data_IF_491399223506
#
_entry.id   IF_491399223506
#
_cell.length_a   1.000
_cell.length_b   1.000
_cell.length_c   1.000
_cell.angle_alpha   90.00
_cell.angle_beta   90.00
_cell.angle_gamma   90.00
#
_symmetry.space_group_name_H-M   'P 1'
#
loop_
_entity.id
_entity.type
_entity.pdbx_description
1 polymer ?
#
# COMPACT_ATOMS: atom_id res chain seq x y z
N UNK A 1 -19.87 14.29 33.07
CA UNK A 1 -21.01 13.34 32.60
C UNK A 1 -20.23 12.46 32.01
N UNK A 2 -19.98 11.18 33.35
CA UNK A 2 -19.67 10.11 33.11
C UNK A 2 -19.92 9.28 31.83
N UNK A 3 -21.53 8.89 31.53
CA UNK A 3 -22.17 8.21 30.38
C UNK A 3 -21.69 8.51 28.62
N UNK A 4 -21.25 9.78 28.90
CA UNK A 4 -20.43 10.46 27.23
C UNK A 4 -19.29 9.66 27.03
N UNK A 5 -18.30 9.53 28.49
CA UNK A 5 -17.10 8.94 27.97
C UNK A 5 -17.62 7.76 27.70
N UNK A 6 -18.15 6.68 28.68
CA UNK A 6 -18.33 5.87 28.16
C UNK A 6 -18.49 5.04 26.81
N UNK A 7 -19.92 5.86 26.20
CA UNK A 7 -20.28 6.13 24.73
C UNK A 7 -18.80 6.20 24.12
N UNK A 8 -17.97 7.21 23.98
CA UNK A 8 -16.90 7.47 23.68
C UNK A 8 -16.01 6.26 23.56
N UNK A 9 -15.99 6.14 24.37
CA UNK A 9 -14.75 5.11 24.86
C UNK A 9 -15.01 3.08 23.82
N UNK A 10 -16.62 3.04 23.93
CA UNK A 10 -17.22 2.22 23.17
C UNK A 10 -16.74 2.57 21.51
N UNK A 11 -17.41 3.83 21.06
CA UNK A 11 -16.89 4.20 19.89
C UNK A 11 -15.11 3.84 19.38
N UNK A 12 -14.46 4.30 20.18
CA UNK A 12 -13.13 4.41 19.61
C UNK A 12 -12.92 2.86 19.49
N UNK A 13 -13.18 2.02 20.70
CA UNK A 13 -12.64 0.47 20.43
C UNK A 13 -13.55 -0.36 18.95
N UNK A 14 -14.61 0.39 18.57
CA UNK A 14 -15.73 -0.10 17.60
C UNK A 14 -14.96 0.54 16.21
N UNK A 15 -14.46 1.59 16.44
CA UNK A 15 -13.70 2.22 15.25
C UNK A 15 -12.12 1.43 14.81
N UNK A 16 -11.07 1.34 15.98
CA UNK A 16 -10.34 0.78 16.17
C UNK A 16 -10.50 -1.14 15.45
N UNK A 17 -11.27 -1.69 16.16
CA UNK A 17 -11.74 -3.33 15.50
C UNK A 17 -12.02 -3.05 13.81
N UNK A 18 -13.05 -2.02 13.58
CA UNK A 18 -12.97 -2.04 12.19
C UNK A 18 -11.91 -1.60 11.40
N UNK A 19 -11.36 -0.47 11.70
CA UNK A 19 -9.68 -0.36 10.66
C UNK A 19 -9.01 -1.53 10.35
N UNK A 20 -8.80 -2.15 12.17
CA UNK A 20 -7.84 -3.57 12.39
C UNK A 20 -8.67 -4.60 11.13
N UNK A 21 -9.81 -4.71 10.88
CA UNK A 21 -10.10 -5.55 10.02
C UNK A 21 -9.77 -5.33 8.71
N UNK A 22 -10.07 -4.17 8.17
CA UNK A 22 -10.20 -3.58 7.16
C UNK A 22 -8.29 -3.62 6.31
N UNK A 23 -7.32 -3.29 7.59
CA UNK A 23 -5.98 -2.93 7.07
C UNK A 23 -5.24 -3.92 7.57
N UNK A 24 -5.57 -4.81 8.67
CA UNK A 24 -4.86 -6.10 9.21
C UNK A 24 -5.37 -6.65 9.41
N UNK A 25 -6.51 -7.15 9.06
CA UNK A 25 -7.18 -8.81 8.88
C UNK A 25 -7.51 -9.24 10.07
N UNK A 26 -7.66 -8.04 10.62
CA UNK A 26 -8.65 -9.00 11.79
C UNK A 26 -9.69 -9.32 11.59
N UNK A 27 -10.77 -9.76 12.96
CA UNK A 27 -12.07 -10.37 12.22
C UNK A 27 -12.87 -9.50 12.17
N UNK A 28 -13.93 -9.64 11.66
CA UNK A 28 -15.25 -8.67 11.59
C UNK A 28 -15.85 -7.87 12.54
N UNK A 29 -15.87 -7.01 13.29
CA UNK A 29 -16.80 -7.01 14.18
C UNK A 29 -18.12 -6.74 14.05
N UNK A 30 -18.85 -6.85 14.98
CA UNK A 30 -20.01 -7.47 15.53
C UNK A 30 -21.13 -6.35 14.43
N UNK A 31 -21.84 -6.54 13.40
CA UNK A 31 -22.89 -5.68 12.98
C UNK A 31 -22.68 -5.17 11.50
N UNK A 32 -20.94 -5.94 11.15
CA UNK A 32 -20.32 -5.68 9.75
C UNK A 32 -20.74 -7.34 9.28
N UNK A 33 -21.06 -7.15 7.97
CA UNK A 33 -20.83 -8.02 7.18
C UNK A 33 -19.64 -8.38 6.65
N UNK A 34 -18.75 -9.92 6.86
CA UNK A 34 -17.51 -9.93 6.28
C UNK A 34 -17.33 -10.00 5.19
N UNK A 35 -18.55 -10.44 4.36
CA UNK A 35 -18.30 -10.01 2.72
C UNK A 35 -18.11 -8.96 2.43
N UNK A 36 -18.65 -8.15 2.53
CA UNK A 36 -18.70 -6.85 3.22
C UNK A 36 -17.57 -5.86 2.73
N UNK A 37 -16.73 -5.93 3.82
CA UNK A 37 -15.19 -5.90 4.70
C UNK A 37 -14.27 -6.62 3.90
N UNK A 38 -14.67 -7.69 2.94
CA UNK A 38 -13.56 -8.20 2.37
C UNK A 38 -13.49 -7.42 0.92
N UNK A 39 -14.76 -7.16 0.71
CA UNK A 39 -14.57 -6.22 -0.69
C UNK A 39 -14.26 -4.73 -0.75
N UNK A 40 -13.94 -4.30 0.49
CA UNK A 40 -13.31 -2.87 0.84
C UNK A 40 -12.07 -3.06 1.05
N UNK A 41 -11.33 -4.31 1.65
CA UNK A 41 -10.37 -4.58 2.28
C UNK A 41 -9.46 -4.80 1.12
N UNK A 42 -9.80 -5.54 -0.44
CA UNK A 42 -9.49 -5.09 -1.39
C UNK A 42 -9.13 -4.07 -2.22
N UNK A 43 -10.03 -3.46 -2.26
CA UNK A 43 -10.13 -2.18 -2.47
C UNK A 43 -9.32 -1.20 -2.02
N UNK A 44 -9.08 -1.05 -0.86
CA UNK A 44 -8.04 -0.51 -0.27
C UNK A 44 -6.30 -1.09 -0.33
N UNK A 45 -5.98 -2.37 -0.83
CA UNK A 45 -5.26 -2.83 -1.33
C UNK A 45 -4.70 -2.62 -3.05
N UNK A 46 -5.80 -2.25 -3.65
CA UNK A 46 -5.87 -1.84 -4.67
C UNK A 46 -5.47 -0.35 -4.96
N UNK A 47 -6.17 0.41 -4.07
CA UNK A 47 -5.66 1.58 -4.02
C UNK A 47 -4.17 1.67 -3.63
N UNK A 48 -3.76 1.19 -2.95
CA UNK A 48 -2.09 1.24 -1.98
C UNK A 48 -1.21 0.85 -3.20
N UNK A 49 -1.49 -0.37 -4.33
CA UNK A 49 -0.66 -0.98 -5.47
C UNK A 49 -1.10 0.01 -6.09
N UNK A 50 -1.52 1.05 -6.63
CA UNK A 50 -2.32 2.19 -7.38
C UNK A 50 -0.94 3.00 -7.23
N UNK A 51 -1.22 3.85 -6.08
CA UNK A 51 -0.47 4.82 -5.29
C UNK A 51 0.82 4.73 -5.17
N UNK A 52 1.66 3.28 -5.13
CA UNK A 52 2.90 2.51 -5.10
C UNK A 52 3.16 2.69 -6.83
N UNK A 53 2.37 2.25 -7.36
CA UNK A 53 2.91 2.21 -9.41
C UNK A 53 3.06 3.64 -9.47
N UNK A 54 2.38 4.28 -8.94
CA UNK A 54 2.79 6.11 -9.33
C UNK A 54 4.19 6.29 -8.94
N UNK A 55 4.18 6.68 -7.75
CA UNK A 55 5.73 6.86 -7.07
C UNK A 55 7.02 5.94 -7.44
N UNK A 56 6.30 5.03 -7.62
CA UNK A 56 7.80 4.19 -8.19
C UNK A 56 7.65 2.99 -9.53
N UNK A 57 7.24 3.48 -10.54
CA UNK A 57 6.60 3.15 -12.07
C UNK A 57 7.58 2.19 -12.74
N UNK A 58 9.09 1.90 -11.96
CA UNK A 58 9.95 0.85 -11.97
C UNK A 58 9.44 -0.35 -11.69
N UNK A 59 8.66 -0.38 -10.84
CA UNK A 59 7.93 -2.39 -10.10
C UNK A 59 7.24 -2.65 -11.14
N UNK A 60 5.93 -2.26 -11.57
CA UNK A 60 5.03 -2.41 -12.40
C UNK A 60 5.60 -2.85 -13.77
N UNK A 61 6.84 -1.91 -14.22
CA UNK A 61 7.64 -2.05 -15.44
C UNK A 61 8.23 -3.70 -15.16
N UNK A 62 9.12 -3.68 -13.63
CA UNK A 62 9.87 -5.10 -13.63
C UNK A 62 8.63 -6.53 -13.57
N UNK A 63 7.45 -6.05 -13.00
CA UNK A 63 6.75 -7.21 -12.46
C UNK A 63 5.69 -7.42 -13.26
N UNK A 64 5.40 -6.55 -14.36
CA UNK A 64 4.83 -6.99 -15.81
C UNK A 64 3.02 -7.29 -14.52
N UNK A 65 2.30 -7.96 -15.55
CA UNK A 65 0.85 -8.52 -15.11
C UNK A 65 1.11 -8.99 -13.81
N UNK A 66 2.05 -9.80 -13.64
CA UNK A 66 2.13 -9.99 -11.83
C UNK A 66 2.44 -8.98 -10.50
N UNK A 67 2.71 -7.83 -10.76
CA UNK A 67 2.72 -6.81 -10.36
C UNK A 67 1.72 -6.72 -9.09
N UNK A 68 0.46 -6.43 -9.87
CA UNK A 68 -1.43 -6.60 -8.92
C UNK A 68 -1.30 -7.46 -8.00
N UNK A 69 -1.39 -8.99 -8.08
CA UNK A 69 -0.94 -10.43 -7.50
C UNK A 69 -0.10 -10.37 -6.68
N UNK A 70 1.19 -9.90 -7.06
CA UNK A 70 2.47 -9.71 -6.12
C UNK A 70 1.95 -9.15 -4.73
N UNK A 71 1.62 -7.73 -5.54
CA UNK A 71 1.16 -7.10 -4.14
C UNK A 71 0.33 -7.02 -3.22
N UNK A 72 -0.62 -7.50 -3.63
CA UNK A 72 -2.10 -8.29 -3.31
C UNK A 72 -1.90 -9.44 -1.67
N UNK A 73 -0.99 -9.81 -2.47
CA UNK A 73 -0.57 -11.23 -1.47
C UNK A 73 0.67 -10.47 -0.54
N UNK A 74 1.52 -10.01 -0.52
CA UNK A 74 2.05 -9.09 0.10
C UNK A 74 1.09 -8.19 1.48
N UNK A 75 -0.22 -7.33 0.55
CA UNK A 75 -0.71 -6.66 1.74
C UNK A 75 -1.31 -7.31 2.33
N UNK A 76 -1.62 -8.51 2.23
CA UNK A 76 -2.59 -9.71 2.95
C UNK A 76 -2.55 -9.48 4.23
N UNK A 77 -2.93 -8.54 5.14
CA UNK A 77 -3.03 -8.86 7.06
C UNK A 77 -1.50 -8.21 7.66
N UNK A 78 -1.31 -6.74 6.48
CA UNK A 78 -0.18 -6.05 6.54
C UNK A 78 -0.63 -4.76 6.67
N UNK A 79 -0.71 -3.92 7.91
CA UNK A 79 -0.85 -2.34 7.71
C UNK A 79 -0.54 -1.82 7.07
N UNK A 80 -0.31 -0.73 6.33
CA UNK A 80 0.79 -0.02 5.70
C UNK A 80 1.10 1.49 7.36
N UNK A 81 2.33 0.96 7.38
CA UNK A 81 3.42 2.17 8.73
C UNK A 81 4.55 2.97 8.18
N UNK A 82 4.15 3.91 8.33
CA UNK A 82 5.52 4.96 7.88
C UNK A 82 5.53 5.59 6.61
N UNK A 83 3.77 5.50 6.20
CA UNK A 83 4.07 5.58 4.04
C UNK A 83 4.28 5.17 3.44
N UNK A 84 4.09 5.76 1.93
CA UNK A 84 4.45 4.68 0.85
C UNK A 84 5.44 4.41 0.41
N UNK A 85 6.48 5.46 0.84
CA UNK A 85 8.05 5.04 0.41
C UNK A 85 8.37 3.76 1.29
N UNK A 86 8.72 3.74 2.71
CA UNK A 86 8.90 2.85 3.66
C UNK A 86 8.56 1.52 2.80
N UNK A 87 6.94 1.59 2.56
CA UNK A 87 5.88 0.71 2.28
C UNK A 87 6.31 -0.43 1.02
N UNK A 88 7.02 0.37 0.22
CA UNK A 88 7.36 0.33 -1.47
C UNK A 88 8.99 -0.34 -1.34
N UNK A 89 9.64 0.00 -0.21
CA UNK A 89 10.96 -1.11 0.00
C UNK A 89 10.64 -2.11 0.98
N UNK A 90 9.60 -1.96 1.71
CA UNK A 90 9.42 -3.46 2.37
C UNK A 90 8.56 -4.40 1.54
N UNK A 91 7.76 -3.62 0.52
CA UNK A 91 7.51 -4.62 -0.62
C UNK A 91 8.50 -5.18 -1.65
N UNK A 92 9.33 -4.34 -1.72
CA UNK A 92 10.68 -5.23 -2.55
C UNK A 92 11.30 -6.13 -1.98
N UNK A 93 11.77 -5.95 -0.58
CA UNK A 93 12.44 -6.70 0.18
C UNK A 93 11.41 -8.06 0.25
N UNK A 94 10.55 -7.81 0.96
CA UNK A 94 9.33 -9.31 0.88
C UNK A 94 9.57 -10.07 -0.70
N UNK A 95 9.36 -9.24 -1.82
CA UNK A 95 9.48 -10.15 -3.36
C UNK A 95 11.17 -10.97 -2.97
N UNK A 96 12.35 -9.79 -2.95
CA UNK A 96 13.21 -10.54 -3.07
C UNK A 96 13.25 -11.51 -1.97
N UNK A 97 13.07 -11.65 -0.87
CA UNK A 97 12.61 -12.71 0.45
C UNK A 97 11.74 -14.15 0.03
N UNK A 98 10.89 -13.91 -0.49
CA UNK A 98 9.55 -14.92 -0.07
C UNK A 98 9.39 -15.06 -1.60
N UNK A 99 9.45 -14.65 -2.96
CA UNK A 99 8.70 -14.85 -4.15
C UNK A 99 9.82 -15.71 -5.08
N UNK A 100 9.75 -17.25 -5.48
CA UNK A 100 10.49 -18.23 -5.79
C UNK A 100 10.35 -17.52 -7.54
N UNK A 101 9.22 -17.47 -8.01
CA UNK A 101 8.93 -17.49 -9.38
C UNK A 101 9.18 -16.26 -10.27
N UNK A 102 10.13 -14.86 -9.06
CA UNK A 102 11.00 -14.11 -10.32
C UNK A 102 11.73 -14.39 -10.63
N UNK A 103 12.25 -13.98 -11.99
CA UNK A 103 13.32 -14.08 -12.74
C UNK A 103 14.58 -13.94 -12.43
N UNK A 104 15.75 -14.44 -12.91
CA UNK A 104 16.89 -13.92 -12.38
C UNK A 104 16.95 -12.35 -12.70
N UNK A 105 16.81 -12.08 -13.98
CA UNK A 105 16.79 -10.76 -14.40
C UNK A 105 15.77 -9.93 -13.24
N UNK A 106 14.59 -10.14 -13.74
CA UNK A 106 13.29 -9.61 -11.96
C UNK A 106 14.43 -8.78 -10.82
N UNK A 107 14.73 -10.24 -10.37
CA UNK A 107 15.72 -9.94 -8.92
C UNK A 107 17.14 -9.61 -9.36
N UNK A 108 17.13 -9.45 -10.59
CA UNK A 108 18.79 -8.08 -10.33
C UNK A 108 18.35 -6.78 -10.39
N UNK A 109 17.15 -6.45 -11.56
CA UNK A 109 16.24 -5.21 -11.45
C UNK A 109 15.83 -4.63 -10.01
N UNK A 110 15.32 -5.47 -9.29
CA UNK A 110 14.61 -5.37 -8.24
C UNK A 110 15.60 -5.03 -6.52
N UNK A 111 16.17 -5.38 -7.02
CA UNK A 111 18.42 -5.48 -6.07
C UNK A 111 18.58 -4.27 -6.17
N UNK A 112 18.75 -3.71 -7.64
CA UNK A 112 19.16 -2.29 -8.13
C UNK A 112 18.30 -1.10 -7.80
N UNK A 113 16.93 -1.21 -7.96
CA UNK A 113 16.03 -0.40 -7.45
C UNK A 113 15.84 -0.29 -6.41
N UNK A 114 16.37 -0.83 -5.16
CA UNK A 114 15.93 -1.13 -3.89
C UNK A 114 17.35 -0.28 -3.39
N UNK A 115 18.95 -0.63 -3.79
CA UNK A 115 20.03 -0.32 -3.49
C UNK A 115 19.71 1.47 -3.69
N UNK A 116 19.16 1.48 -5.14
CA UNK A 116 19.32 3.36 -5.55
C UNK A 116 18.45 3.93 -4.22
N UNK A 117 17.11 3.68 -3.74
CA UNK A 117 16.56 4.17 -2.57
C UNK A 117 16.56 3.87 -1.60
N UNK A 118 17.71 2.66 -0.69
CA UNK A 118 17.93 2.60 0.78
C UNK A 118 18.56 3.79 1.06
N UNK A 119 18.75 4.76 0.26
CA UNK A 119 19.64 5.90 0.89
C UNK A 119 19.36 6.93 1.01
N UNK A 120 19.53 7.82 1.85
CA UNK A 120 18.69 8.64 2.09
C UNK A 120 17.67 9.72 0.91
N UNK A 121 16.44 9.95 1.45
CA UNK A 121 15.68 10.33 0.42
C UNK A 121 15.74 11.30 -0.73
N UNK A 122 15.54 12.02 -1.93
CA UNK A 122 15.63 12.83 -2.71
C UNK A 122 14.53 13.41 -2.10
N UNK A 123 14.23 14.90 -1.90
CA UNK A 123 13.18 15.75 -1.41
C UNK A 123 12.12 15.48 -2.72
N UNK A 124 10.85 15.22 -2.63
CA UNK A 124 9.89 15.20 -3.56
C UNK A 124 9.30 13.71 -3.86
N UNK A 125 9.73 12.86 -3.17
CA UNK A 125 9.19 11.31 -2.79
C UNK A 125 7.83 11.54 -2.38
N UNK A 126 6.84 11.59 -2.57
CA UNK A 126 5.55 11.89 -2.36
C UNK A 126 4.32 11.91 -3.15
N UNK A 127 3.14 11.90 -2.40
CA UNK A 127 2.14 12.59 -3.62
C UNK A 127 1.70 13.51 -3.78
N UNK A 128 2.30 14.45 -3.43
CA UNK A 128 2.46 15.95 -3.84
C UNK A 128 3.40 15.72 -5.27
N UNK A 129 4.39 14.89 -4.95
CA UNK A 129 5.18 14.63 -6.79
C UNK A 129 4.76 14.23 -7.32
N UNK A 130 3.28 13.17 -7.13
CA UNK A 130 2.34 12.57 -8.27
C UNK A 130 1.50 13.40 -8.61
N UNK A 131 0.96 14.56 -7.78
CA UNK A 131 0.06 15.43 -8.49
C UNK A 131 0.66 16.57 -9.06
N UNK A 132 1.73 16.61 -8.90
CA UNK A 132 2.50 17.45 -9.72
C UNK A 132 2.99 17.14 -11.35
N UNK A 133 2.81 15.96 -11.16
CA UNK A 133 3.22 15.32 -12.31
C UNK A 133 1.90 14.98 -13.62
N UNK A 134 0.90 15.04 -12.80
CA UNK A 134 -0.20 14.91 -13.45
C UNK A 134 -1.00 16.21 -13.85
N UNK A 135 -0.67 17.38 -12.90
CA UNK A 135 -1.43 18.34 -13.06
C UNK A 135 -0.20 19.09 -14.57
N UNK A 136 0.80 18.55 -14.75
CA UNK A 136 1.41 18.76 -15.75
C UNK A 136 1.24 18.44 -17.34
N UNK A 137 0.85 17.35 -17.37
CA UNK A 137 0.01 17.52 -18.22
C UNK A 137 -1.38 17.70 -19.46
N UNK A 138 -1.92 18.83 -18.64
CA UNK A 138 -2.70 19.52 -18.94
C UNK A 138 -2.02 20.94 -19.40
N UNK A 139 -0.86 21.71 -20.52
CA UNK A 139 -0.61 22.37 -21.15
C UNK A 139 -1.33 22.56 -22.34
N UNK A 140 -2.90 23.17 -22.95
CA UNK A 140 -2.71 22.65 -24.70
C UNK A 140 -1.56 23.98 -24.93
N UNK A 141 -1.44 23.29 -25.80
CA UNK A 141 -0.35 24.32 -26.89
C UNK A 141 -1.49 25.07 -27.20
N UNK A 142 -0.84 26.14 -27.58
CA UNK A 142 -1.58 27.23 -28.47
C UNK A 142 -0.59 28.52 -28.51
#
# INVERSE_FOLDING_TARGET
MPDTDAARRRLAAAQAALLGALVAGGPAPAGFDPARLEVQRRALVAKRAAVIAGIAPELPRILGERYRPAFAAYARGRPMTGGYRPDAMRFVTHLLESDSALTRQQRRRLRRWYRERSGRAPRGWGPAGLLSRLLRRTRPGA
#
